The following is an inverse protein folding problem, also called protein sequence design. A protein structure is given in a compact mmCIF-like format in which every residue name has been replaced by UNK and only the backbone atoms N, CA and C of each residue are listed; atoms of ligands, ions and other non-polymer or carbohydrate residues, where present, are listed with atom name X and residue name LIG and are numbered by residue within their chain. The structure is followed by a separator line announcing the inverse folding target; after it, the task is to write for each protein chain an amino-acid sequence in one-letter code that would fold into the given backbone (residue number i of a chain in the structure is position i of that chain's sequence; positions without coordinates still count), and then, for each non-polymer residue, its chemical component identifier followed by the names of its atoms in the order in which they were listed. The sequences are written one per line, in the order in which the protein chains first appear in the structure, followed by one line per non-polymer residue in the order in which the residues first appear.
data_IF_470937826032
#
_entry.id   IF_470937826032
#
_cell.length_a   1.000
_cell.length_b   1.000
_cell.length_c   1.000
_cell.angle_alpha   90.00
_cell.angle_beta   90.00
_cell.angle_gamma   90.00
#
_symmetry.space_group_name_H-M   'P 1'
#
loop_
_entity.id
_entity.type
_entity.pdbx_description
1 polymer ?
#
# COMPACT_ATOMS: atom_id res chain seq x y z
N UNK A 1 28.90 10.76 14.73
CA UNK A 1 28.43 9.77 15.18
C UNK A 1 27.34 9.76 15.36
N UNK A 2 26.50 10.34 16.77
CA UNK A 2 25.18 10.27 17.17
C UNK A 2 24.05 10.73 16.15
N UNK A 3 23.83 11.32 15.35
CA UNK A 3 23.08 11.83 14.28
C UNK A 3 23.08 10.20 13.31
N UNK A 4 23.65 9.43 13.10
CA UNK A 4 23.41 8.45 12.01
C UNK A 4 23.21 7.19 12.87
N UNK A 5 23.12 7.14 14.24
CA UNK A 5 22.60 5.82 15.05
C UNK A 5 21.39 6.46 15.60
N UNK A 6 21.14 7.61 15.94
CA UNK A 6 19.42 8.15 16.09
C UNK A 6 18.56 8.23 14.58
N UNK A 7 19.42 8.58 13.65
CA UNK A 7 18.44 8.42 12.64
C UNK A 7 17.90 6.80 12.05
N UNK A 8 18.96 5.62 12.52
CA UNK A 8 19.01 4.64 12.17
C UNK A 8 17.72 3.68 13.28
N UNK A 9 18.17 4.32 14.80
CA UNK A 9 17.40 3.83 15.46
C UNK A 9 16.19 4.46 15.33
N UNK A 10 15.97 5.60 15.16
CA UNK A 10 14.35 5.82 14.60
C UNK A 10 13.95 5.59 13.58
N UNK A 11 14.40 4.95 12.51
CA UNK A 11 14.17 4.56 11.85
C UNK A 11 13.72 3.28 12.12
N UNK A 12 14.37 2.07 12.68
CA UNK A 12 14.16 1.04 12.94
C UNK A 12 12.56 0.41 13.91
N UNK A 13 12.27 1.94 14.79
CA UNK A 13 11.30 2.07 15.70
C UNK A 13 10.21 2.63 14.53
N UNK A 14 10.28 3.76 14.00
CA UNK A 14 9.88 4.11 12.77
C UNK A 14 8.91 2.24 12.07
N UNK A 15 9.91 1.82 11.59
CA UNK A 15 9.42 0.70 10.52
C UNK A 15 8.32 -0.68 11.58
N UNK A 16 8.66 -0.43 13.22
CA UNK A 16 8.09 -1.61 14.06
C UNK A 16 6.79 -0.48 14.18
N UNK A 17 7.06 0.40 14.58
CA UNK A 17 5.22 1.37 14.07
C UNK A 17 4.42 1.65 13.57
N UNK A 18 5.40 1.40 11.99
CA UNK A 18 4.35 1.09 10.58
C UNK A 18 4.30 -0.16 10.50
N UNK A 19 4.90 -1.54 11.13
CA UNK A 19 4.14 -2.39 11.08
C UNK A 19 3.33 -3.07 11.68
N UNK A 20 3.00 -2.04 12.97
CA UNK A 20 2.10 -2.21 13.78
C UNK A 20 0.39 -1.18 13.01
N UNK A 21 0.99 -0.70 11.86
CA UNK A 21 -0.08 0.41 10.91
C UNK A 21 -0.68 -0.77 10.37
N UNK A 22 -1.85 -1.23 11.28
CA UNK A 22 -2.99 -2.02 11.01
C UNK A 22 -3.25 -1.41 9.58
N UNK A 23 -3.69 -0.11 9.26
CA UNK A 23 -4.23 0.67 8.22
C UNK A 23 -3.05 0.41 7.25
N UNK A 24 -1.91 0.40 6.84
CA UNK A 24 -1.40 0.69 5.64
C UNK A 24 -1.47 -0.59 4.79
N UNK A 25 -2.22 -2.14 5.18
CA UNK A 25 -2.86 -3.09 4.59
C UNK A 25 -4.02 -2.15 3.32
N UNK A 26 -4.31 -1.10 3.76
CA UNK A 26 -5.56 -0.64 2.57
C UNK A 26 -4.48 0.24 1.42
N UNK A 27 -3.33 0.50 1.79
CA UNK A 27 -2.88 1.66 0.61
C UNK A 27 -2.44 0.57 -0.68
N UNK A 28 -2.11 0.81 -1.95
CA UNK A 28 -2.56 0.28 -3.04
C UNK A 28 -1.00 -0.11 -2.95
N UNK A 29 -0.34 0.71 -2.51
CA UNK A 29 1.23 0.52 -2.93
C UNK A 29 1.51 -0.99 -2.10
N UNK A 30 1.32 -1.24 -0.92
CA UNK A 30 1.42 -2.67 -0.09
C UNK A 30 0.65 -3.74 -0.78
N UNK A 31 -0.19 -3.37 -1.73
CA UNK A 31 -1.60 -4.71 -1.83
C UNK A 31 -0.69 -5.10 -3.58
N UNK A 32 0.67 -4.35 -4.33
CA UNK A 32 1.19 -4.40 -5.35
C UNK A 32 1.94 -5.46 -5.18
N UNK A 33 2.75 -5.91 -4.17
CA UNK A 33 3.30 -7.19 -4.56
C UNK A 33 2.80 -8.68 -4.07
N UNK A 34 1.76 -8.64 -5.08
CA UNK A 34 0.77 -9.83 -4.96
C UNK A 34 1.79 -11.07 -5.36
N UNK A 35 3.32 -11.17 -6.09
CA UNK A 35 4.44 -12.19 -6.27
C UNK A 35 4.73 -12.82 -5.00
N UNK A 36 4.84 -12.29 -4.02
CA UNK A 36 5.59 -12.22 -2.90
C UNK A 36 4.58 -13.34 -2.16
N UNK A 37 3.46 -13.10 -2.40
CA UNK A 37 2.08 -14.28 -2.11
C UNK A 37 2.54 -15.41 -2.68
N UNK A 38 2.28 -15.71 -3.89
CA UNK A 38 2.72 -16.92 -4.66
C UNK A 38 4.29 -17.42 -4.31
N UNK A 39 5.22 -16.68 -4.23
CA UNK A 39 6.72 -17.17 -3.15
C UNK A 39 6.92 -17.65 -1.95
N UNK A 40 5.34 -17.92 -1.52
CA UNK A 40 5.60 -18.50 -0.23
C UNK A 40 6.12 -17.65 0.85
N UNK A 41 6.54 -16.07 0.64
CA UNK A 41 7.15 -15.09 1.66
C UNK A 41 6.54 -14.69 2.41
N UNK A 42 6.82 -14.45 4.13
CA UNK A 42 5.54 -14.09 4.83
C UNK A 42 5.08 -12.45 4.36
N UNK A 43 3.65 -12.68 4.44
CA UNK A 43 3.07 -11.34 4.36
C UNK A 43 3.53 -10.24 5.32
N UNK A 44 4.15 -8.64 4.42
CA UNK A 44 4.95 -7.77 5.41
C UNK A 44 3.54 -7.33 6.67
N UNK A 45 2.21 -7.93 6.38
CA UNK A 45 1.54 -7.21 7.70
C UNK A 45 0.55 -8.54 8.15
N UNK A 46 0.42 -8.85 9.12
CA UNK A 46 -0.15 -10.24 9.81
C UNK A 46 -1.78 -10.08 9.11
N UNK A 47 -2.34 -10.71 8.65
CA UNK A 47 -3.64 -10.82 7.78
C UNK A 47 -4.08 -10.31 6.96
N UNK A 48 -2.85 -10.23 5.94
CA UNK A 48 -2.84 -10.18 4.23
C UNK A 48 -2.95 -11.02 3.65
N UNK A 49 -4.19 -11.49 2.83
CA UNK A 49 -3.69 -12.72 2.21
C UNK A 49 -4.11 -11.70 0.76
N UNK A 50 -4.27 -12.81 -0.39
CA UNK A 50 -3.95 -12.77 -1.63
C UNK A 50 -4.95 -11.79 -2.26
N UNK A 51 -6.21 -12.80 -1.92
CA UNK A 51 -7.56 -12.33 -1.91
C UNK A 51 -8.24 -10.85 -1.84
N UNK A 52 -7.70 -10.72 -0.60
CA UNK A 52 -7.79 -9.31 0.26
C UNK A 52 -6.84 -8.53 -0.36
N UNK A 53 -5.26 -8.23 -1.15
CA UNK A 53 -5.00 -7.45 -1.79
C UNK A 53 -5.50 -7.40 -3.15
N UNK A 54 -6.04 -8.55 -3.86
CA UNK A 54 -6.97 -8.42 -5.14
C UNK A 54 -8.34 -7.71 -4.76
N UNK A 55 -9.10 -7.19 -3.90
CA UNK A 55 -10.14 -6.75 -3.58
C UNK A 55 -9.66 -5.12 -3.51
N UNK A 56 -8.84 -5.13 -2.93
CA UNK A 56 -8.55 -3.59 -2.53
C UNK A 56 -8.07 -2.63 -3.39
N UNK A 57 -7.14 -3.75 -4.65
CA UNK A 57 -6.68 -3.16 -5.98
C UNK A 57 -7.79 -3.36 -6.61
N UNK A 58 -8.83 -3.62 -6.33
CA UNK A 58 -10.55 -3.51 -7.29
C UNK A 58 -10.85 -2.84 -7.16
N UNK A 59 -11.00 -1.90 -6.08
CA UNK A 59 -11.47 -0.74 -5.29
C UNK A 59 -10.64 -0.21 -5.55
N UNK A 60 -9.35 0.23 -5.68
CA UNK A 60 -8.35 1.32 -6.25
C UNK A 60 -9.25 1.37 -7.70
N UNK A 61 -9.30 0.40 -8.62
CA UNK A 61 -9.01 0.76 -9.55
C UNK A 61 -10.00 1.13 -9.72
N UNK A 62 -11.45 0.92 -9.50
CA UNK A 62 -12.91 1.30 -9.97
C UNK A 62 -12.71 3.03 -9.45
N UNK A 63 -11.91 3.37 -8.42
CA UNK A 63 -12.25 4.47 -7.80
C UNK A 63 -11.59 5.43 -9.12
N UNK A 64 -9.67 4.72 -9.11
CA UNK A 64 -9.43 5.48 -10.19
C UNK A 64 -9.98 5.94 -11.68
N UNK A 65 -10.73 4.64 -12.17
CA UNK A 65 -11.58 5.17 -13.56
C UNK A 65 -13.20 5.87 -13.13
N UNK A 66 -13.44 5.98 -12.00
CA UNK A 66 -14.51 7.18 -12.02
C UNK A 66 -14.13 8.49 -11.47
N UNK A 67 -12.96 8.49 -11.00
CA UNK A 67 -12.22 9.88 -11.39
C UNK A 67 -11.64 10.48 -12.55
N UNK A 68 -11.00 9.47 -13.32
CA UNK A 68 -10.85 9.61 -14.55
C UNK A 68 -11.75 9.82 -15.72
N UNK A 69 -12.46 8.71 -15.79
CA UNK A 69 -14.31 9.22 -16.17
C UNK A 69 -14.80 11.35 -15.76
N UNK A 70 -14.85 11.02 -14.52
CA UNK A 70 -15.21 12.44 -14.37
C UNK A 70 -14.45 13.64 -14.47
N UNK A 71 -13.15 13.53 -14.44
CA UNK A 71 -11.94 14.67 -14.71
C UNK A 71 -11.77 15.04 -16.37
N UNK A 72 -12.03 13.77 -16.98
CA UNK A 72 -12.16 14.22 -18.77
C UNK A 72 -13.39 14.29 -19.17
N UNK A 73 -14.59 13.76 -18.91
CA UNK A 73 -15.60 14.20 -19.15
C UNK A 73 -15.52 15.87 -19.14
N UNK A 74 -15.08 16.38 -17.81
CA UNK A 74 -15.12 17.73 -17.51
C UNK A 74 -14.12 18.67 -18.25
N UNK A 75 -13.44 17.88 -19.64
CA UNK A 75 -12.37 18.74 -19.74
C UNK A 75 -12.23 18.16 -21.32
N UNK A 76 -13.15 17.25 -21.68
CA UNK A 76 -13.04 16.99 -23.39
C UNK A 76 -14.46 18.23 -23.91
N UNK A 77 -14.84 18.52 -22.98
CA UNK A 77 -16.18 19.85 -23.33
C UNK A 77 -15.29 21.26 -23.14
N UNK A 78 -14.49 21.56 -24.18
CA UNK A 78 -14.01 22.70 -24.34
C UNK A 78 -13.58 22.83 -25.91
#
# INVERSE_FOLDING_TARGET
MGIMLAALISGAILSSMVSSWESAKYLFMVNLRLTSYVSGMAPPIDGMTLSFSMTVLAIWALVALIISFYVFTKRDVY
#
